data_IF_759709205062
#
_entry.id   IF_759709205062
#
_cell.length_a   1.000
_cell.length_b   1.000
_cell.length_c   1.000
_cell.angle_alpha   90.00
_cell.angle_beta   90.00
_cell.angle_gamma   90.00
#
_symmetry.space_group_name_H-M   'P 1'
#
loop_
_entity.id
_entity.type
_entity.pdbx_description
1 polymer ?
#
# COMPACT_ATOMS: atom_id res chain seq x y z
N UNK A 1 9.42 4.52 38.77
CA UNK A 1 10.97 5.10 38.81
C UNK A 1 11.43 5.30 37.24
N UNK A 2 12.43 5.98 36.73
CA UNK A 2 12.89 6.29 35.76
C UNK A 2 12.43 5.07 34.44
N UNK A 3 12.86 4.28 35.44
CA UNK A 3 12.74 2.93 33.92
C UNK A 3 10.73 3.15 33.53
N UNK A 4 10.30 2.98 34.47
CA UNK A 4 8.87 2.73 34.36
C UNK A 4 8.17 3.96 33.48
N UNK A 5 9.16 5.12 33.54
CA UNK A 5 9.00 6.82 32.40
C UNK A 5 9.19 5.94 31.27
N UNK A 6 10.33 5.94 31.25
CA UNK A 6 10.73 5.53 29.46
C UNK A 6 10.53 4.68 29.20
N UNK A 7 9.35 3.78 29.87
CA UNK A 7 8.54 2.44 29.09
C UNK A 7 6.90 2.79 29.07
N UNK A 8 6.36 4.20 29.54
CA UNK A 8 5.21 4.72 29.31
C UNK A 8 5.63 5.75 28.42
N UNK A 9 6.73 6.38 27.56
CA UNK A 9 6.92 7.39 27.30
C UNK A 9 7.24 7.18 25.54
N UNK A 10 7.99 5.95 25.56
CA UNK A 10 8.39 5.20 24.18
C UNK A 10 7.38 4.30 23.56
N UNK A 11 5.49 4.42 24.00
CA UNK A 11 4.72 3.84 23.80
C UNK A 11 4.30 4.80 22.85
N UNK A 12 4.15 4.48 21.33
CA UNK A 12 2.90 5.11 20.21
C UNK A 12 2.26 3.99 20.02
N UNK A 13 1.10 4.32 19.56
CA UNK A 13 0.11 3.64 18.66
C UNK A 13 0.45 2.96 17.15
N UNK A 14 0.75 1.84 16.98
CA UNK A 14 1.38 1.65 15.90
C UNK A 14 0.59 2.18 14.61
N UNK A 15 -0.19 2.78 14.28
CA UNK A 15 -0.40 3.90 13.54
C UNK A 15 0.34 5.15 13.11
N UNK A 16 1.09 5.12 14.31
CA UNK A 16 1.37 6.36 14.65
C UNK A 16 2.92 6.22 14.44
N UNK A 17 3.60 5.23 14.49
CA UNK A 17 5.00 4.42 14.31
C UNK A 17 5.46 4.80 13.14
N UNK A 18 6.44 5.36 13.13
CA UNK A 18 7.33 5.90 11.40
C UNK A 18 7.65 5.05 11.10
N UNK A 19 7.36 5.17 9.53
CA UNK A 19 7.97 3.75 8.52
C UNK A 19 9.60 4.07 8.21
N UNK A 20 10.50 3.45 8.10
CA UNK A 20 11.75 3.74 8.21
C UNK A 20 11.98 3.90 7.02
N UNK A 21 10.96 3.65 5.79
CA UNK A 21 11.27 3.99 4.08
C UNK A 21 11.06 5.28 4.02
N UNK A 22 10.17 6.13 5.31
CA UNK A 22 9.99 7.59 5.09
C UNK A 22 10.96 8.29 4.37
N UNK A 23 11.13 8.60 3.00
CA UNK A 23 11.97 9.69 2.11
C UNK A 23 13.19 9.20 1.89
N UNK A 24 12.72 7.45 1.80
CA UNK A 24 13.92 6.24 0.94
C UNK A 24 13.28 5.92 -0.05
N UNK A 25 14.23 5.46 -1.28
CA UNK A 25 13.78 4.54 -2.41
C UNK A 25 13.40 3.36 -1.51
N UNK A 26 12.39 3.21 -2.60
CA UNK A 26 11.33 1.85 -2.15
C UNK A 26 12.80 0.79 -2.51
N UNK A 27 12.26 -0.37 -1.45
CA UNK A 27 13.05 -1.54 -1.87
C UNK A 27 12.60 -2.35 -3.30
N UNK A 28 14.03 -2.41 -3.66
CA UNK A 28 14.18 -3.81 -5.36
C UNK A 28 13.34 -4.62 -4.79
N UNK A 29 11.93 -4.90 -6.01
CA UNK A 29 11.58 -6.15 -5.76
C UNK A 29 10.81 -6.03 -7.27
N UNK A 30 10.77 -7.58 -7.47
CA UNK A 30 10.14 -8.00 -8.87
C UNK A 30 9.13 -9.25 -8.90
N UNK A 31 7.53 -8.84 -8.51
CA UNK A 31 6.75 -9.77 -8.25
C UNK A 31 6.25 -10.14 -9.64
N UNK A 32 5.71 -11.55 -9.43
CA UNK A 32 4.59 -12.29 -10.97
C UNK A 32 2.86 -11.88 -10.46
N UNK A 33 2.50 -11.76 -11.70
CA UNK A 33 0.89 -11.35 -11.74
C UNK A 33 0.43 -12.70 -10.80
N UNK A 34 -1.02 -11.49 -10.21
CA UNK A 34 -1.30 -12.90 -9.29
C UNK A 34 -2.03 -13.79 -9.60
N UNK A 35 -2.19 -14.07 -11.55
CA UNK A 35 -2.58 -15.27 -12.11
C UNK A 35 -2.01 -15.18 -13.16
N UNK A 36 -2.08 -16.55 -13.97
CA UNK A 36 -1.11 -17.00 -15.16
C UNK A 36 0.23 -16.33 -15.73
N UNK A 37 0.53 -15.97 -16.71
CA UNK A 37 2.24 -15.59 -16.78
C UNK A 37 1.79 -14.02 -17.26
N UNK A 38 2.75 -13.38 -17.42
CA UNK A 38 2.60 -11.92 -17.91
C UNK A 38 3.08 -11.00 -16.77
N UNK A 39 3.18 -9.96 -17.15
CA UNK A 39 3.35 -9.00 -16.23
C UNK A 39 3.08 -8.35 -14.93
N UNK A 40 4.13 -8.81 -13.74
CA UNK A 40 3.54 -8.16 -12.45
C UNK A 40 3.75 -6.79 -12.22
N UNK A 41 4.59 -6.43 -11.09
CA UNK A 41 5.03 -5.13 -10.68
C UNK A 41 6.08 -5.60 -10.17
N UNK A 42 7.24 -4.60 -10.39
CA UNK A 42 8.67 -3.65 -9.68
C UNK A 42 8.88 -2.77 -9.32
N UNK A 43 10.10 -2.29 -8.82
CA UNK A 43 9.84 -1.03 -8.24
C UNK A 43 10.13 0.52 -9.33
N UNK A 44 10.14 -0.68 -10.47
CA UNK A 44 10.75 0.25 -11.72
C UNK A 44 9.61 0.86 -11.92
N UNK A 45 8.07 0.35 -11.91
CA UNK A 45 7.14 0.48 -12.05
C UNK A 45 6.62 2.10 -11.23
N UNK A 46 7.14 2.55 -10.68
CA UNK A 46 6.71 2.99 -9.25
C UNK A 46 7.73 4.70 -9.59
N UNK A 47 8.15 4.70 -10.79
CA UNK A 47 9.22 5.94 -11.26
C UNK A 47 8.09 6.67 -12.51
N UNK A 48 8.64 8.22 -12.53
CA UNK A 48 8.10 8.64 -13.65
C UNK A 48 6.82 9.53 -13.18
N UNK A 49 6.06 8.80 -11.71
CA UNK A 49 4.81 9.58 -11.59
C UNK A 49 4.48 9.71 -10.31
N UNK A 50 3.50 10.30 -9.53
CA UNK A 50 3.13 10.13 -7.65
C UNK A 50 2.24 8.83 -8.33
N UNK A 51 2.33 8.06 -7.41
CA UNK A 51 1.39 6.72 -7.46
C UNK A 51 1.29 6.35 -5.49
N UNK A 52 0.12 5.41 -5.56
CA UNK A 52 -0.29 4.77 -4.36
C UNK A 52 0.41 3.83 -4.83
N UNK A 53 0.74 3.02 -3.50
CA UNK A 53 1.08 1.41 -3.14
C UNK A 53 0.23 1.08 -2.36
N UNK A 54 -0.79 -0.33 -2.71
CA UNK A 54 -1.68 -0.65 -1.61
C UNK A 54 -0.93 -2.24 -1.30
N UNK A 55 -1.40 -2.27 -0.24
CA UNK A 55 -1.14 -3.81 0.15
C UNK A 55 -1.96 -4.30 0.21
N UNK A 56 -2.64 -5.14 0.06
CA UNK A 56 -3.80 -6.06 0.60
C UNK A 56 -4.01 -7.58 0.28
N UNK A 57 -5.43 -8.15 0.74
CA UNK A 57 -5.54 -9.77 0.51
C UNK A 57 -7.10 -9.58 -0.06
N UNK A 58 -7.52 -10.71 -0.28
CA UNK A 58 -8.27 -10.83 -0.35
C UNK A 58 -9.38 -11.83 0.32
N UNK A 59 -8.45 -12.52 1.70
CA UNK A 59 -9.15 -12.81 3.22
C UNK A 59 -8.93 -11.99 3.90
N UNK A 60 -8.76 -10.19 3.74
CA UNK A 60 -8.32 -9.33 4.45
C UNK A 60 -9.80 -8.44 4.55
N UNK A 61 -10.86 -8.70 5.55
CA UNK A 61 -11.89 -7.64 5.92
C UNK A 61 -12.19 -6.32 5.41
N UNK A 62 -10.75 -5.74 6.50
CA UNK A 62 -10.46 -4.33 6.25
C UNK A 62 -10.53 -3.65 4.81
N UNK A 63 -9.63 -4.35 3.85
CA UNK A 63 -9.10 -4.64 2.82
C UNK A 63 -10.41 -4.20 1.98
N UNK A 64 -11.51 -5.25 2.05
CA UNK A 64 -13.12 -4.95 1.51
C UNK A 64 -13.34 -3.89 1.63
N UNK A 65 -13.58 -3.63 2.97
CA UNK A 65 -14.33 -2.38 3.38
C UNK A 65 -13.36 -0.84 2.61
N UNK A 66 -11.77 -0.69 2.57
CA UNK A 66 -11.55 0.45 1.78
C UNK A 66 -11.75 0.41 0.42
N UNK A 67 -11.82 -1.17 0.04
CA UNK A 67 -11.80 -0.95 -1.44
C UNK A 67 -12.41 -0.40 -2.45
N UNK A 68 -13.44 0.34 -1.81
CA UNK A 68 -14.12 1.52 -2.86
C UNK A 68 -13.96 2.68 -2.80
N UNK A 69 -12.77 3.35 -1.42
CA UNK A 69 -12.32 4.64 -1.63
C UNK A 69 -11.08 4.30 -2.27
N UNK A 70 -10.21 3.13 -2.29
CA UNK A 70 -9.17 3.00 -3.98
C UNK A 70 -10.16 2.96 -5.33
N UNK A 71 -11.09 2.54 -5.43
CA UNK A 71 -11.76 2.99 -6.58
C UNK A 71 -11.95 4.48 -7.27
N UNK A 72 -12.41 5.29 -5.74
CA UNK A 72 -12.52 6.89 -6.15
C UNK A 72 -11.05 7.34 -6.23
N UNK A 73 -10.47 6.72 -5.76
CA UNK A 73 -8.80 7.65 -6.19
C UNK A 73 -8.59 7.03 -7.55
N UNK A 74 -8.82 5.67 -7.65
CA UNK A 74 -8.38 5.50 -9.33
C UNK A 74 -9.26 6.32 -9.99
N UNK A 75 -10.36 6.72 -10.35
CA UNK A 75 -11.38 7.28 -11.05
C UNK A 75 -10.81 8.76 -10.94
N UNK A 76 -10.16 9.55 -10.18
CA UNK A 76 -9.28 10.57 -10.26
C UNK A 76 -8.03 10.63 -11.24
N UNK A 77 -7.73 9.57 -11.59
CA UNK A 77 -6.56 9.57 -12.58
C UNK A 77 -4.81 9.38 -12.01
N UNK A 78 -5.25 8.84 -10.44
CA UNK A 78 -3.73 8.73 -9.61
C UNK A 78 -3.73 7.08 -10.01
N UNK A 79 -2.29 6.73 -10.39
CA UNK A 79 -2.12 5.60 -10.39
C UNK A 79 -1.94 4.69 -8.82
N UNK A 80 -2.83 3.38 -8.83
CA UNK A 80 -2.47 2.82 -8.03
C UNK A 80 -1.86 1.46 -8.06
N UNK A 81 -1.05 0.70 -7.22
CA UNK A 81 -0.21 -0.71 -7.54
C UNK A 81 -0.70 -1.59 -6.61
N UNK A 82 -1.36 -2.33 -7.05
CA UNK A 82 -1.30 -3.34 -5.72
C UNK A 82 -0.03 -4.80 -5.35
N UNK A 83 0.41 -4.70 -4.24
CA UNK A 83 0.77 -6.06 -3.76
C UNK A 83 0.37 -6.73 -3.19
N UNK A 84 -0.55 -7.94 -3.40
CA UNK A 84 -1.13 -8.75 -2.85
C UNK A 84 -0.07 -10.11 -1.60
N UNK A 85 -0.54 -9.93 -1.03
CA UNK A 85 -0.22 -10.31 -0.12
C UNK A 85 -0.75 -11.82 0.49
N UNK A 86 0.06 -12.94 0.34
CA UNK A 86 0.00 -14.29 1.00
C UNK A 86 -1.19 -14.40 0.21
N UNK A 87 -2.06 -14.38 -0.79
CA UNK A 87 -3.07 -14.62 -1.56
C UNK A 87 -3.17 -15.78 -2.53
N UNK A 88 -4.72 -16.45 -2.83
CA UNK A 88 -4.15 -17.68 -3.57
C UNK A 88 -4.86 -17.10 -5.01
N UNK A 89 -4.13 -17.20 -6.02
CA UNK A 89 -4.60 -16.68 -7.29
C UNK A 89 -5.79 -16.19 -7.80
N UNK A 90 -6.79 -17.82 -7.49
CA UNK A 90 -8.01 -17.29 -7.70
C UNK A 90 -8.65 -16.93 -6.82
N UNK A 91 -8.59 -16.64 -5.66
CA UNK A 91 -9.27 -15.67 -4.64
C UNK A 91 -9.11 -14.01 -4.66
N UNK A 92 -8.00 -13.95 -4.86
CA UNK A 92 -7.57 -12.85 -6.18
C UNK A 92 -8.06 -11.95 -6.92
N UNK A 93 -8.02 -13.03 -7.78
CA UNK A 93 -8.52 -12.49 -8.99
C UNK A 93 -10.20 -12.04 -8.96
N UNK A 94 -11.11 -13.20 -7.45
CA UNK A 94 -12.11 -12.95 -7.66
C UNK A 94 -12.30 -11.82 -7.16
N UNK A 95 -11.71 -11.60 -5.94
CA UNK A 95 -12.07 -9.79 -5.25
C UNK A 95 -11.99 -9.14 -6.39
N UNK A 96 -11.02 -8.85 -7.48
CA UNK A 96 -10.74 -7.90 -8.54
C UNK A 96 -12.25 -7.91 -9.08
N UNK A 97 -12.07 -9.08 -10.05
CA UNK A 97 -13.48 -9.27 -10.67
C UNK A 97 -14.57 -8.87 -9.93
N UNK A 98 -15.19 -8.87 -8.45
CA UNK A 98 -16.13 -9.04 -7.71
C UNK A 98 -16.59 -7.35 -7.33
N UNK A 99 -15.51 -6.73 -7.04
CA UNK A 99 -15.17 -5.55 -6.49
C UNK A 99 -14.80 -4.23 -6.93
N UNK A 100 -14.13 -4.34 -7.90
CA UNK A 100 -13.68 -3.79 -9.01
C UNK A 100 -11.75 -3.52 -9.61
N UNK A 101 -11.45 -3.59 -10.19
CA UNK A 101 -9.44 -3.48 -10.13
C UNK A 101 -9.33 -2.21 -10.10
N UNK A 102 -9.17 -1.42 -9.02
CA UNK A 102 -8.47 0.22 -9.24
C UNK A 102 -6.86 -0.18 -9.41
N UNK A 103 -6.14 -1.57 -9.64
CA UNK A 103 -5.37 -1.30 -9.48
C UNK A 103 -4.29 -1.16 -11.16
N UNK A 104 -3.50 -0.03 -11.24
CA UNK A 104 -2.65 -0.56 -12.91
C UNK A 104 -1.80 -1.80 -13.08
N UNK A 105 -1.17 -2.14 -11.73
CA UNK A 105 -0.46 -3.23 -11.94
C UNK A 105 -0.38 -4.51 -10.74
N UNK A 106 -0.91 -5.18 -10.51
CA UNK A 106 -0.69 -6.05 -9.17
C UNK A 106 0.52 -6.93 -9.12
N UNK A 107 1.09 -7.47 -8.15
CA UNK A 107 2.29 -8.15 -7.92
C UNK A 107 1.63 -9.39 -7.26
N UNK A 108 1.76 -10.44 -7.04
CA UNK A 108 1.95 -11.50 -5.79
C UNK A 108 2.90 -11.43 -4.96
N UNK A 109 2.98 -10.91 -4.17
CA UNK A 109 4.20 -11.47 -2.88
C UNK A 109 3.17 -12.78 -2.11
N UNK A 110 3.80 -13.68 -2.73
CA UNK A 110 3.16 -15.41 -2.42
C UNK A 110 3.72 -15.90 -0.82
N UNK A 111 5.39 -15.23 -0.87
CA UNK A 111 6.19 -15.45 0.58
C UNK A 111 6.05 -14.50 1.81
N UNK A 112 5.43 -12.83 1.05
CA UNK A 112 5.02 -12.01 1.76
C UNK A 112 6.44 -11.33 2.32
N UNK A 113 7.57 -11.49 1.37
CA UNK A 113 9.10 -11.30 1.80
C UNK A 113 9.14 -9.53 1.23
N UNK A 114 8.29 -9.11 -0.12
CA UNK A 114 8.45 -7.82 -0.14
C UNK A 114 7.35 -7.14 1.04
N UNK A 115 6.25 -7.47 1.37
CA UNK A 115 5.95 -6.70 2.44
C UNK A 115 6.85 -6.91 3.96
N UNK A 116 7.77 -8.03 3.75
CA UNK A 116 8.23 -7.77 5.16
C UNK A 116 9.18 -6.31 4.70
N UNK A 117 10.15 -5.95 3.53
CA UNK A 117 11.14 -5.15 2.99
C UNK A 117 10.42 -4.03 3.17
N UNK A 118 9.00 -3.64 3.18
CA UNK A 118 8.39 -2.49 3.07
C UNK A 118 8.29 -2.15 4.18
N UNK A 119 8.29 -3.11 5.48
CA UNK A 119 8.13 -2.69 6.87
C UNK A 119 7.07 -3.05 7.43
N UNK A 120 5.86 -3.45 6.43
CA UNK A 120 4.40 -3.78 6.38
C UNK A 120 3.98 -4.85 7.61
N UNK A 121 3.24 -4.36 8.77
CA UNK A 121 2.77 -5.03 10.21
C UNK A 121 1.31 -4.91 10.54
N UNK A 122 0.30 -3.92 9.74
CA UNK A 122 -0.83 -4.66 9.44
C UNK A 122 -1.63 -4.37 7.75
N UNK A 123 -2.69 -5.08 7.83
CA UNK A 123 -3.37 -5.03 6.74
C UNK A 123 -4.82 -4.80 6.23
N UNK A 124 -5.09 -3.70 5.66
CA UNK A 124 -4.18 -2.81 4.41
C UNK A 124 -3.09 -1.90 5.23
N UNK A 125 -2.30 -1.88 4.22
CA UNK A 125 -1.62 -0.60 4.34
C UNK A 125 -1.24 0.18 3.06
N UNK A 126 -1.54 1.05 2.90
CA UNK A 126 -0.87 2.27 1.87
C UNK A 126 0.08 3.22 1.78
N UNK A 127 0.92 3.28 0.92
CA UNK A 127 2.00 4.26 0.32
C UNK A 127 2.48 5.00 -0.37
N UNK A 128 2.40 6.59 -0.61
CA UNK A 128 2.31 7.34 -1.47
C UNK A 128 3.57 7.48 -1.66
N UNK A 129 4.21 7.46 -3.37
CA UNK A 129 5.55 7.07 -3.76
C UNK A 129 5.53 8.18 -4.42
N UNK A 130 6.69 9.07 -4.70
CA UNK A 130 7.07 9.94 -5.48
C UNK A 130 7.69 9.69 -6.69
N UNK A 131 7.59 10.81 -7.87
CA UNK A 131 8.19 10.41 -9.07
C UNK A 131 9.57 9.90 -9.09
N UNK A 132 9.81 9.84 -8.17
CA UNK A 132 11.69 9.57 -8.23
C UNK A 132 11.51 8.00 -7.23
N UNK A 133 10.77 7.53 -7.14
CA UNK A 133 10.50 5.83 -6.56
C UNK A 133 10.50 6.14 -4.66
N UNK A 134 10.50 7.38 -4.06
CA UNK A 134 10.84 7.50 -2.83
C UNK A 134 9.13 7.79 -2.08
N UNK A 135 9.48 6.69 -0.75
CA UNK A 135 7.99 6.84 -0.20
C UNK A 135 7.97 8.07 0.39
N UNK A 136 6.62 8.60 0.81
CA UNK A 136 6.44 10.08 1.05
C UNK A 136 5.63 9.96 2.28
N UNK A 137 5.05 9.11 2.21
CA UNK A 137 3.54 9.09 3.25
C UNK A 137 3.45 7.36 3.15
N UNK A 138 2.92 7.25 4.80
CA UNK A 138 2.32 5.53 4.97
C UNK A 138 0.86 5.74 5.91
N UNK A 139 0.00 5.14 5.38
CA UNK A 139 -1.32 4.60 6.16
C UNK A 139 -1.07 3.62 6.44
N UNK A 140 -1.55 3.15 7.86
CA UNK A 140 -1.95 1.74 8.08
C UNK A 140 -3.19 1.67 8.46
N UNK A 141 -3.78 0.59 8.00
CA UNK A 141 -5.12 0.08 8.36
C UNK A 141 -5.86 0.90 7.13
N UNK A 142 -7.41 0.81 6.77
CA UNK A 142 -7.99 1.05 6.08
C UNK A 142 -8.42 2.23 5.81
N UNK A 143 -8.35 2.62 4.49
CA UNK A 143 -8.41 4.26 3.99
C UNK A 143 -9.94 4.91 4.08
N UNK A 144 -10.11 6.12 4.29
CA UNK A 144 -11.53 6.22 4.69
C UNK A 144 -11.66 7.40 3.83
N UNK A 145 -13.20 8.07 3.84
CA UNK A 145 -13.17 9.30 3.30
C UNK A 145 -12.45 10.87 3.63
N UNK A 146 -12.25 10.63 4.52
CA UNK A 146 -11.92 11.81 4.82
C UNK A 146 -10.37 11.52 4.48
N UNK A 147 -9.82 10.43 5.05
CA UNK A 147 -8.28 10.49 4.91
C UNK A 147 -7.49 10.51 3.42
N UNK A 148 -8.61 9.64 2.49
CA UNK A 148 -8.58 10.57 0.89
C UNK A 148 -8.66 11.72 0.56
N UNK A 149 -10.21 12.68 1.26
CA UNK A 149 -9.72 14.27 1.09
C UNK A 149 -8.86 14.85 1.88
N UNK A 150 -8.32 14.61 3.23
CA UNK A 150 -7.52 15.42 3.93
C UNK A 150 -6.08 15.60 3.98
N UNK A 151 -6.04 14.53 3.58
CA UNK A 151 -4.37 13.42 3.47
C UNK A 151 -3.92 13.42 2.03
N UNK A 152 -4.51 12.54 1.82
CA UNK A 152 -4.30 11.77 0.54
C UNK A 152 -4.00 12.75 -0.97
N UNK A 153 -5.15 13.09 -1.26
CA UNK A 153 -4.99 14.10 -2.71
C UNK A 153 -4.57 15.12 -2.05
N UNK A 154 -4.43 15.79 -1.03
CA UNK A 154 -3.51 16.87 -1.39
C UNK A 154 -2.16 16.80 -1.22
N UNK A 155 -1.64 15.63 -0.93
CA UNK A 155 0.00 15.32 -0.95
C UNK A 155 0.12 14.53 -2.21
N UNK A 156 -0.76 13.94 -2.86
CA UNK A 156 -0.68 13.67 -3.96
C UNK A 156 -0.67 14.66 -4.95
N UNK A 157 -1.09 16.15 -4.92
CA UNK A 157 -1.28 17.52 -5.73
C UNK A 157 -0.13 17.98 -5.30
N UNK A 158 0.54 17.81 -3.91
CA UNK A 158 1.86 18.64 -3.16
C UNK A 158 3.38 18.05 -4.55
N UNK A 159 2.98 16.45 -4.71
CA UNK A 159 4.06 15.90 -4.77
C UNK A 159 4.41 16.02 -6.61
N UNK A 160 2.98 16.41 -7.71
CA UNK A 160 3.11 16.15 -8.47
C UNK A 160 3.63 17.75 -9.43
#
# INVERSE_FOLDING_TARGET
>A
GFYLWQLGSGQKSLEELPSALINKPVPTFNLPPIMGEGVGLSEKDLRGHVSLVNVWASWCPPCRVEHKVLMKIADTGVPIFGINYKDTPEAAARFLKNLGNPFRAVGADRTGQTAIDWGVYGYPETFVVNKSGRVKYRHVGPLTEDDLHNQILPLIRRLQ
#
